data_IF_310705848523
#
_entry.id   IF_310705848523
#
_cell.length_a   1.000
_cell.length_b   1.000
_cell.length_c   1.000
_cell.angle_alpha   90.00
_cell.angle_beta   90.00
_cell.angle_gamma   90.00
#
_symmetry.space_group_name_H-M   'P 1'
#
loop_
_entity.id
_entity.type
_entity.pdbx_description
1 polymer ?
#
# COMPACT_ATOMS: atom_id res chain seq x y z
N UNK A 1 -15.10 -0.47 0.17
CA UNK A 1 -14.29 1.06 -0.19
C UNK A 1 -12.55 0.92 -0.17
N UNK A 2 -12.35 0.14 1.66
CA UNK A 2 -10.75 0.33 1.90
C UNK A 2 -10.24 -0.41 0.89
N UNK A 3 -11.24 -1.73 0.43
CA UNK A 3 -10.09 -2.84 -0.71
C UNK A 3 -9.36 -2.23 -2.00
N UNK A 4 -9.72 -0.99 -2.30
CA UNK A 4 -9.21 -0.19 -3.35
C UNK A 4 -7.90 0.41 -2.50
N UNK A 5 -8.04 0.91 -1.48
CA UNK A 5 -6.78 1.59 -0.96
C UNK A 5 -5.68 0.47 -0.39
N UNK A 6 -6.27 -0.71 0.12
CA UNK A 6 -5.12 -2.37 0.77
C UNK A 6 -4.89 -2.43 -0.48
N UNK A 7 -5.47 -2.68 -1.75
CA UNK A 7 -5.18 -3.33 -3.35
C UNK A 7 -3.62 -2.23 -3.53
N UNK A 8 -4.03 -0.76 -3.61
CA UNK A 8 -2.92 0.16 -4.11
C UNK A 8 -1.82 -0.17 -3.70
N UNK A 9 -2.18 0.02 -1.89
CA UNK A 9 -0.68 -0.07 -1.08
C UNK A 9 0.15 -1.48 -0.96
N UNK A 10 -0.94 -2.87 -1.53
CA UNK A 10 0.17 -3.73 -1.61
C UNK A 10 0.54 -3.78 -2.87
N UNK A 11 0.40 -3.42 -4.18
CA UNK A 11 1.02 -2.86 -5.17
C UNK A 11 2.42 -2.17 -5.21
N UNK A 12 2.08 -1.13 -3.88
CA UNK A 12 2.91 -0.51 -3.82
C UNK A 12 4.34 -0.84 -3.34
N UNK A 13 3.92 -1.43 -2.47
CA UNK A 13 4.82 -2.20 -1.89
C UNK A 13 6.03 -3.46 -2.17
N UNK A 14 4.87 -4.15 -3.03
CA UNK A 14 5.38 -4.60 -3.90
C UNK A 14 6.45 -4.75 -4.82
N UNK A 15 6.32 -3.59 -5.42
CA UNK A 15 6.80 -3.05 -6.54
C UNK A 15 8.11 -2.10 -5.83
N UNK A 16 7.94 -1.68 -4.63
CA UNK A 16 8.86 -0.49 -4.05
C UNK A 16 8.75 0.88 -5.21
N UNK A 17 7.69 1.12 -5.22
CA UNK A 17 7.88 2.42 -5.85
C UNK A 17 7.59 3.71 -5.17
N UNK A 18 8.03 4.74 -5.15
CA UNK A 18 8.26 5.95 -4.58
C UNK A 18 7.09 6.59 -4.40
N UNK A 19 6.37 6.84 -3.43
CA UNK A 19 4.72 8.09 -3.65
C UNK A 19 5.25 8.95 -2.69
N UNK A 20 4.56 9.81 -2.77
CA UNK A 20 4.40 11.24 -2.17
C UNK A 20 2.85 10.97 -1.75
N UNK A 21 3.04 10.92 -0.24
CA UNK A 21 1.60 10.87 1.05
C UNK A 21 1.71 12.47 1.31
N UNK A 22 0.07 12.59 1.04
CA UNK A 22 -0.41 14.24 1.41
C UNK A 22 -1.20 13.75 2.58
N UNK A 23 -0.15 14.47 3.78
CA UNK A 23 -1.50 14.58 5.00
C UNK A 23 -2.00 15.12 5.47
N UNK A 24 -3.40 15.08 6.37
CA UNK A 24 -3.85 15.36 6.77
C UNK A 24 -3.21 17.38 7.22
N UNK A 25 -3.52 18.54 7.08
CA UNK A 25 -2.92 19.39 7.57
C UNK A 25 -2.06 20.13 6.39
N UNK A 26 -1.21 19.20 5.53
CA UNK A 26 -0.64 19.76 4.35
C UNK A 26 0.94 19.13 4.41
N UNK A 27 0.83 18.03 5.40
CA UNK A 27 2.20 17.62 5.55
C UNK A 27 2.70 16.57 4.03
N UNK A 28 3.58 16.75 3.55
CA UNK A 28 3.67 15.32 2.80
C UNK A 28 5.11 14.87 2.84
N UNK A 29 4.53 13.86 3.28
CA UNK A 29 6.31 12.59 3.44
C UNK A 29 6.00 11.56 1.88
N UNK A 30 7.61 11.95 1.72
CA UNK A 30 7.88 11.20 0.80
C UNK A 30 8.83 9.66 0.87
N UNK A 31 8.47 8.82 0.45
CA UNK A 31 9.24 7.43 0.60
C UNK A 31 8.82 6.49 -0.67
N UNK A 32 8.61 5.02 0.18
CA UNK A 32 8.15 3.61 -0.26
C UNK A 32 7.08 2.93 0.95
N UNK A 33 6.78 2.51 0.19
CA UNK A 33 5.85 1.51 1.31
C UNK A 33 6.33 0.20 1.84
N UNK A 34 6.77 -0.23 3.23
CA UNK A 34 8.03 -1.20 3.70
C UNK A 34 6.72 -1.81 4.20
N UNK A 35 5.63 -1.55 4.69
CA UNK A 35 4.76 -2.36 5.55
C UNK A 35 3.61 -2.20 5.48
N UNK A 36 2.39 -2.34 6.00
CA UNK A 36 1.32 -2.27 6.25
C UNK A 36 0.73 -3.27 7.39
N UNK A 37 -0.73 -2.23 7.80
CA UNK A 37 -1.40 -3.33 9.11
C UNK A 37 -2.83 -2.59 8.77
N UNK A 38 -3.83 -3.29 9.74
CA UNK A 38 -5.33 -2.57 10.17
C UNK A 38 -5.40 -0.86 9.11
N UNK A 39 -4.47 -0.12 10.23
CA UNK A 39 -5.04 1.92 10.07
C UNK A 39 -3.65 2.08 9.60
N UNK A 40 -2.36 1.24 10.20
CA UNK A 40 -1.53 2.58 9.51
C UNK A 40 -0.80 1.59 8.43
N UNK A 41 0.32 2.64 7.81
CA UNK A 41 1.37 2.16 6.96
C UNK A 41 2.64 2.58 7.50
N UNK A 42 3.44 1.84 7.05
CA UNK A 42 5.20 2.25 6.87
C UNK A 42 5.55 2.51 5.96
N UNK A 43 6.32 3.58 6.09
CA UNK A 43 7.07 4.60 4.74
C UNK A 43 8.18 4.55 4.74
N UNK A 44 9.51 4.22 4.22
CA UNK A 44 10.45 4.00 4.17
C UNK A 44 11.24 5.55 3.42
N UNK A 45 11.67 6.22 4.38
CA UNK A 45 11.82 7.60 3.54
C UNK A 45 13.84 7.30 3.63
N UNK A 46 14.32 8.36 2.98
CA UNK A 46 16.43 8.03 2.91
C UNK A 46 16.73 8.23 4.24
N UNK A 47 16.04 8.92 5.61
CA UNK A 47 16.41 9.25 6.50
C UNK A 47 15.65 8.26 7.80
N UNK A 48 14.78 8.11 7.56
CA UNK A 48 13.78 7.33 8.84
C UNK A 48 12.64 6.49 8.52
N UNK A 49 12.09 5.69 9.02
CA UNK A 49 10.91 4.62 8.67
C UNK A 49 9.41 6.23 9.15
N UNK A 50 8.58 5.94 8.32
CA UNK A 50 7.44 6.84 8.80
C UNK A 50 6.35 5.77 9.43
N UNK A 51 5.78 5.83 10.60
CA UNK A 51 4.28 5.15 10.72
C UNK A 51 3.20 6.37 10.08
N UNK A 52 2.52 6.45 9.25
CA UNK A 52 1.69 6.98 8.90
C UNK A 52 -0.15 6.41 9.16
N UNK A 53 -0.79 6.83 9.85
CA UNK A 53 -2.25 6.67 10.15
C UNK A 53 -3.02 6.81 9.00
N UNK A 54 -3.84 5.38 7.96
CA UNK A 54 -4.32 5.75 6.88
C UNK A 54 -5.77 6.52 6.91
N UNK A 55 -6.09 6.56 8.20
CA UNK A 55 -7.24 7.75 8.19
C UNK A 55 -6.73 9.22 8.10
N UNK A 56 -5.72 9.76 8.43
CA UNK A 56 -4.74 10.89 8.03
C UNK A 56 -4.37 11.18 6.65
N UNK A 57 -4.29 10.34 6.01
CA UNK A 57 -3.65 10.71 4.44
C UNK A 57 -5.16 10.64 3.50
N UNK A 58 -4.57 12.20 2.77
CA UNK A 58 -5.46 12.45 2.09
C UNK A 58 -5.36 12.39 0.57
N UNK A 59 -4.09 11.90 0.54
CA UNK A 59 -3.94 12.11 -1.33
C UNK A 59 -2.37 11.12 -0.80
N UNK A 60 -2.27 9.81 -2.35
CA UNK A 60 -1.16 9.14 -2.50
C UNK A 60 -0.75 9.58 -3.60
N UNK A 61 0.76 9.83 -3.98
CA UNK A 61 0.68 10.37 -5.61
C UNK A 61 2.26 9.29 -5.40
N UNK A 62 1.97 7.92 -6.72
CA UNK A 62 2.64 7.68 -7.16
C UNK A 62 3.92 8.14 -7.97
N UNK A 63 4.78 7.68 -7.85
CA UNK A 63 5.95 7.98 -9.17
C UNK A 63 5.23 8.14 -10.52
N UNK A 64 5.00 7.14 -10.77
CA UNK A 64 4.35 6.53 -12.03
C UNK A 64 2.98 6.91 -11.95
N UNK A 65 2.42 6.62 -13.43
CA UNK A 65 0.69 7.04 -13.53
C UNK A 65 0.32 5.28 -13.29
N UNK A 66 -0.53 4.98 -12.58
CA UNK A 66 -1.27 3.90 -12.31
C UNK A 66 -2.21 3.41 -13.39
N UNK A 67 -2.05 2.65 -13.22
CA UNK A 67 -3.46 1.69 -14.21
C UNK A 67 -4.25 0.97 -13.17
N UNK A 68 -5.08 1.48 -12.57
CA UNK A 68 -6.05 0.75 -11.29
C UNK A 68 -6.98 -0.10 -11.80
N UNK A 69 -7.06 -0.40 -12.85
CA UNK A 69 -7.67 -2.16 -13.08
C UNK A 69 -6.92 -2.89 -13.51
N UNK A 70 -5.50 -3.28 -13.71
CA UNK A 70 -4.71 -3.94 -13.84
C UNK A 70 -4.03 -4.22 -12.45
N UNK A 71 -3.96 -3.21 -11.74
CA UNK A 71 -3.58 -3.34 -10.00
C UNK A 71 -4.72 -4.23 -9.54
N UNK A 72 -5.84 -3.80 -9.44
CA UNK A 72 -6.54 -4.61 -8.89
C UNK A 72 -6.77 -6.25 -9.61
N UNK A 73 -6.42 -6.41 -10.64
CA UNK A 73 -6.57 -7.76 -11.58
C UNK A 73 -5.23 -8.45 -10.28
N UNK A 74 -4.41 -7.90 -10.81
CA UNK A 74 -2.78 -8.71 -10.34
C UNK A 74 -2.59 -8.55 -8.74
N UNK A 75 -3.57 -8.23 -7.99
CA UNK A 75 -3.98 -7.94 -6.36
C UNK A 75 -4.57 -9.19 -5.87
N UNK A 76 -5.71 -9.14 -6.90
CA UNK A 76 -6.57 -10.04 -6.37
C UNK A 76 -6.31 -11.92 -6.56
N UNK A 77 -5.69 -11.66 -7.71
CA UNK A 77 -4.98 -13.01 -8.00
C UNK A 77 -3.86 -13.39 -7.05
N UNK A 78 -3.16 -12.59 -6.52
CA UNK A 78 -2.08 -12.65 -5.11
C UNK A 78 -2.77 -12.87 -4.42
N UNK A 79 -4.02 -12.31 -3.33
CA UNK A 79 -4.59 -12.60 -2.41
C UNK A 79 -5.36 -14.37 -2.43
N UNK A 80 -5.65 -14.72 -4.16
CA UNK A 80 -6.59 -15.83 -4.18
C UNK A 80 -5.54 -17.16 -3.68
N UNK A 81 -4.46 -16.49 -4.35
CA UNK A 81 -2.87 -17.64 -4.17
C UNK A 81 -3.17 -17.79 -2.95
N UNK A 82 -2.53 -17.21 -1.81
CA UNK A 82 -2.42 -16.92 -0.63
C UNK A 82 -3.73 -17.49 0.27
N UNK A 83 -4.79 -17.31 -0.14
CA UNK A 83 -5.95 -18.36 0.43
C UNK A 83 -6.06 -19.31 0.40
N UNK A 84 -5.71 -19.60 -0.84
CA UNK A 84 -5.21 -21.10 -1.28
C UNK A 84 -3.89 -22.14 -0.25
N UNK A 85 -2.90 -21.33 -0.49
CA UNK A 85 -1.83 -21.95 0.64
C UNK A 85 -2.17 -22.32 2.27
N UNK A 86 -2.98 -21.02 2.42
CA UNK A 86 -3.60 -20.91 4.14
C UNK A 86 -4.21 -21.79 4.10
N UNK A 87 -5.37 -22.33 3.43
CA UNK A 87 -6.16 -23.99 3.29
C UNK A 87 -5.76 -24.80 3.75
N UNK A 88 -4.28 -24.85 2.76
CA UNK A 88 -3.56 -25.87 2.77
C UNK A 88 -2.98 -26.42 4.32
N UNK A 89 -2.51 -24.93 4.59
CA UNK A 89 -1.68 -25.30 5.61
C UNK A 89 -2.47 -25.83 6.89
N UNK A 90 -3.95 -25.21 6.94
CA UNK A 90 -4.39 -25.27 7.85
C UNK A 90 -5.18 -26.74 8.23
N UNK A 91 -4.73 -27.68 7.53
CA UNK A 91 -5.06 -28.56 7.69
C UNK A 91 -4.08 -29.77 7.91
#
# INVERSE_FOLDING_TARGET
MYYKLDFLLQYLECNEMPCKFVMQGGKVVKGIVDGRDEYTIYVQTEEQTHCLFKGSIMDIIPAEKLDLKEIRSITHKWNTEKEKKEKLQSK
#
